data_IF_808850765172
#
_entry.id   IF_808850765172
#
_cell.length_a   1.000
_cell.length_b   1.000
_cell.length_c   1.000
_cell.angle_alpha   90.00
_cell.angle_beta   90.00
_cell.angle_gamma   90.00
#
_symmetry.space_group_name_H-M   'P 1'
#
loop_
_entity.id
_entity.type
_entity.pdbx_description
1 polymer ?
#
# COMPACT_ATOMS: atom_id res chain seq x y z
N UNK A 1 52.63 -18.63 0.99
CA UNK A 1 51.82 -17.93 0.40
C UNK A 1 50.62 -18.11 -0.18
N UNK A 2 50.93 -18.40 -1.49
CA UNK A 2 49.84 -18.85 -1.97
C UNK A 2 48.85 -19.80 -2.16
N UNK A 3 49.50 -20.98 -0.93
CA UNK A 3 48.55 -22.09 -0.66
C UNK A 3 47.83 -21.36 1.20
N UNK A 4 48.11 -20.13 1.42
CA UNK A 4 47.44 -20.04 2.55
C UNK A 4 46.29 -19.16 2.40
N UNK A 5 46.32 -18.37 1.10
CA UNK A 5 45.47 -17.45 0.39
C UNK A 5 44.44 -18.33 -0.42
N UNK A 6 44.37 -19.70 -0.88
CA UNK A 6 44.18 -20.33 -1.32
C UNK A 6 42.86 -20.69 -0.52
N UNK A 7 43.30 -21.19 0.46
CA UNK A 7 42.40 -21.85 1.94
C UNK A 7 41.63 -20.60 2.16
N UNK A 8 42.17 -19.30 2.92
CA UNK A 8 41.12 -18.79 3.03
C UNK A 8 40.25 -18.18 1.99
N UNK A 9 40.48 -17.59 0.51
CA UNK A 9 39.10 -17.59 -0.25
C UNK A 9 38.66 -19.11 -0.51
N UNK A 10 38.85 -20.39 -0.58
CA UNK A 10 38.03 -21.91 -0.06
C UNK A 10 37.29 -21.36 1.02
N UNK A 11 37.58 -21.13 1.98
CA UNK A 11 37.12 -21.07 3.47
C UNK A 11 35.90 -19.66 3.39
N UNK A 12 36.24 -18.34 3.10
CA UNK A 12 35.61 -17.68 2.26
C UNK A 12 34.41 -17.57 1.23
N UNK A 13 34.08 -18.89 0.74
CA UNK A 13 33.53 -18.62 -0.18
C UNK A 13 32.54 -20.22 -0.02
N UNK A 14 33.05 -21.32 0.77
CA UNK A 14 32.27 -21.72 1.90
C UNK A 14 31.42 -21.35 2.79
N UNK A 15 31.96 -20.42 3.60
CA UNK A 15 30.87 -19.57 4.60
C UNK A 15 30.17 -18.35 3.59
N UNK A 16 30.13 -18.42 2.75
CA UNK A 16 29.20 -16.86 1.98
C UNK A 16 28.03 -18.32 1.26
N UNK A 17 28.39 -19.77 0.63
CA UNK A 17 27.10 -20.86 0.77
C UNK A 17 26.09 -21.01 2.12
N UNK A 18 27.15 -21.62 3.11
CA UNK A 18 26.70 -21.68 4.49
C UNK A 18 25.58 -20.57 4.77
N UNK A 19 26.15 -19.40 4.34
CA UNK A 19 24.68 -18.83 4.80
C UNK A 19 23.80 -18.09 3.85
N UNK A 20 23.71 -19.07 2.91
CA UNK A 20 22.18 -18.88 2.01
C UNK A 20 21.35 -20.37 2.29
N UNK A 21 21.37 -20.53 3.88
CA UNK A 21 19.74 -20.93 4.29
C UNK A 21 18.72 -20.17 4.08
N UNK A 22 18.83 -19.21 2.86
CA UNK A 22 17.67 -18.24 2.78
C UNK A 22 16.21 -18.76 3.06
N UNK A 23 15.58 -17.48 3.49
CA UNK A 23 14.37 -17.53 4.49
C UNK A 23 13.20 -18.31 3.76
N UNK A 24 13.01 -19.91 3.63
CA UNK A 24 12.39 -20.90 2.91
C UNK A 24 11.16 -21.18 3.88
N UNK A 25 9.96 -21.00 3.60
CA UNK A 25 8.82 -20.62 4.45
C UNK A 25 8.01 -21.99 3.44
N UNK A 26 6.91 -22.52 4.04
CA UNK A 26 6.65 -23.70 3.88
C UNK A 26 5.67 -23.57 2.17
N UNK A 27 6.00 -24.12 1.66
CA UNK A 27 5.65 -24.33 0.01
C UNK A 27 3.62 -24.25 0.22
N UNK A 28 3.21 -22.94 -0.13
CA UNK A 28 1.40 -23.59 0.12
C UNK A 28 1.12 -23.03 -1.62
N UNK A 29 -0.09 -24.53 -1.76
CA UNK A 29 -0.14 -24.99 -3.20
C UNK A 29 -1.18 -24.23 -3.66
N UNK A 30 -1.97 -23.31 -2.98
CA UNK A 30 -3.19 -22.09 -3.61
C UNK A 30 -2.57 -20.41 -2.97
N UNK A 31 -1.30 -20.66 -3.39
CA UNK A 31 -0.68 -18.93 -2.67
C UNK A 31 0.31 -19.18 -4.04
N UNK A 32 0.54 -18.01 -4.86
CA UNK A 32 1.19 -18.16 -6.17
C UNK A 32 2.48 -17.60 -4.97
N UNK A 33 2.56 -16.32 -4.31
CA UNK A 33 3.46 -15.50 -3.71
C UNK A 33 3.26 -15.03 -2.40
N UNK A 34 4.05 -15.01 -1.05
CA UNK A 34 4.19 -14.24 -0.32
C UNK A 34 5.59 -13.99 0.65
N UNK A 35 5.77 -13.27 0.78
CA UNK A 35 6.59 -12.66 1.53
C UNK A 35 6.39 -12.31 3.56
N UNK A 36 7.17 -12.95 4.49
CA UNK A 36 6.95 -11.98 5.71
C UNK A 36 8.28 -11.37 6.07
N UNK A 37 8.59 -10.78 6.59
CA UNK A 37 9.66 -9.90 7.00
C UNK A 37 9.44 -9.38 8.15
N UNK A 38 10.94 -8.85 8.83
CA UNK A 38 10.68 -8.34 10.42
C UNK A 38 10.52 -6.64 9.78
N UNK A 39 9.78 -6.00 10.51
CA UNK A 39 9.89 -5.12 10.26
C UNK A 39 10.51 -4.04 10.53
N UNK A 40 11.31 -4.14 11.69
CA UNK A 40 12.54 -2.86 12.06
C UNK A 40 14.11 -3.42 11.29
N UNK A 41 13.98 -4.81 10.98
CA UNK A 41 15.72 -5.02 10.14
C UNK A 41 14.93 -4.99 8.84
N UNK A 42 14.50 -5.71 8.29
CA UNK A 42 13.77 -5.71 7.05
C UNK A 42 14.09 -7.04 6.73
N UNK A 43 14.81 -7.89 7.62
CA UNK A 43 15.05 -9.23 7.60
C UNK A 43 13.64 -10.05 6.91
N UNK A 44 14.23 -11.02 5.71
CA UNK A 44 13.17 -11.86 5.33
C UNK A 44 13.29 -13.18 6.72
N UNK A 45 11.97 -13.58 6.84
CA UNK A 45 11.89 -14.44 7.42
C UNK A 45 10.97 -16.03 7.23
N UNK A 46 10.35 -15.31 6.19
CA UNK A 46 9.88 -16.97 5.40
C UNK A 46 9.27 -16.13 4.25
N UNK A 47 9.12 -16.87 2.49
CA UNK A 47 8.76 -16.51 1.42
C UNK A 47 8.65 -17.47 0.44
N UNK A 48 7.28 -17.28 -0.35
CA UNK A 48 7.40 -18.36 -1.41
C UNK A 48 7.27 -17.32 -2.95
N UNK A 49 8.24 -17.39 -3.71
CA UNK A 49 8.71 -16.74 -5.28
C UNK A 49 8.47 -15.11 -4.54
N UNK A 50 8.67 -14.30 -3.95
CA UNK A 50 8.59 -13.35 -3.32
C UNK A 50 8.80 -11.96 -3.90
N UNK A 51 9.61 -12.63 -5.12
CA UNK A 51 9.86 -11.11 -6.65
C UNK A 51 8.81 -11.37 -7.68
N UNK A 52 8.25 -12.44 -7.39
CA UNK A 52 7.01 -12.51 -8.58
C UNK A 52 6.45 -11.18 -8.47
N UNK A 53 6.47 -10.87 -9.96
CA UNK A 53 5.75 -10.07 -10.73
C UNK A 53 4.18 -10.31 -10.64
N UNK A 54 2.99 -9.09 -9.82
CA UNK A 54 1.79 -9.59 -9.86
C UNK A 54 1.02 -8.56 -10.17
N UNK A 55 -0.23 -8.42 -10.20
CA UNK A 55 -1.19 -7.19 -10.35
C UNK A 55 -1.73 -7.23 -8.42
N UNK A 56 -1.16 -6.02 -7.90
CA UNK A 56 -1.38 -5.37 -6.57
C UNK A 56 -2.72 -5.69 -6.36
N UNK A 57 -3.77 -5.28 -7.20
CA UNK A 57 -5.24 -4.99 -6.91
C UNK A 57 -5.15 -3.82 -5.90
N UNK A 58 -5.88 -3.76 -5.14
CA UNK A 58 -6.31 -2.59 -4.20
C UNK A 58 -5.04 -2.36 -3.06
N UNK A 59 -4.48 -3.33 -2.61
CA UNK A 59 -3.00 -3.26 -1.88
C UNK A 59 -1.88 -2.09 -2.56
N UNK A 60 -2.24 -1.38 -3.88
CA UNK A 60 -1.32 -0.38 -4.50
C UNK A 60 -1.51 1.14 -3.50
N UNK A 61 -2.82 1.29 -2.80
CA UNK A 61 -3.83 2.16 -2.15
C UNK A 61 -2.55 2.27 -0.51
N UNK A 62 -1.41 1.15 -0.38
CA UNK A 62 -0.76 1.39 0.16
C UNK A 62 0.08 2.32 0.73
N UNK A 63 0.77 2.85 -0.89
CA UNK A 63 1.53 3.35 -1.38
C UNK A 63 1.38 4.79 -1.53
N UNK A 64 -0.14 4.79 -1.95
CA UNK A 64 -1.11 6.27 -2.51
C UNK A 64 -1.21 6.93 -0.56
N UNK A 65 -1.35 5.96 0.02
CA UNK A 65 -1.66 6.71 1.44
C UNK A 65 -0.57 6.70 1.93
N UNK A 66 1.04 6.16 2.06
CA UNK A 66 1.88 6.69 2.26
C UNK A 66 2.52 7.50 2.25
N UNK A 67 2.10 8.27 0.76
CA UNK A 67 2.34 9.77 -0.21
C UNK A 67 1.88 11.01 0.59
N UNK A 68 0.47 10.57 0.68
CA UNK A 68 -0.75 11.09 1.47
C UNK A 68 -0.41 11.43 2.71
N UNK A 69 -0.17 10.53 3.89
CA UNK A 69 0.09 10.96 5.02
C UNK A 69 1.92 11.92 4.57
N UNK A 70 2.76 11.37 3.96
CA UNK A 70 3.89 11.76 3.48
C UNK A 70 4.28 13.93 3.80
N UNK A 71 3.42 13.81 2.35
CA UNK A 71 2.75 15.16 2.40
C UNK A 71 2.13 15.99 3.25
N UNK A 72 1.43 15.34 4.10
CA UNK A 72 0.09 15.60 4.92
C UNK A 72 1.58 16.25 6.29
N UNK A 73 2.27 15.37 6.57
CA UNK A 73 2.88 15.34 7.75
C UNK A 73 2.60 15.65 9.02
N UNK A 74 1.31 14.59 9.43
CA UNK A 74 0.63 14.17 10.45
C UNK A 74 -0.52 15.72 10.30
N UNK A 75 -0.48 16.72 9.94
CA UNK A 75 -1.43 17.39 9.98
C UNK A 75 -2.42 17.44 8.78
N UNK A 76 -3.40 17.09 9.45
CA UNK A 76 -4.56 16.97 8.23
C UNK A 76 -5.85 17.57 8.72
N UNK A 77 -5.99 18.93 9.84
CA UNK A 77 -7.04 19.64 9.89
C UNK A 77 -6.57 20.72 8.94
N UNK A 78 -7.92 21.50 8.47
CA UNK A 78 -8.43 22.37 8.38
C UNK A 78 -7.81 22.12 6.61
N UNK A 79 -7.30 21.03 6.23
CA UNK A 79 -6.81 20.69 4.57
C UNK A 79 -8.47 20.18 4.20
N UNK A 80 -9.00 20.94 2.88
CA UNK A 80 -9.85 20.75 2.38
C UNK A 80 -9.35 20.38 0.90
N UNK A 81 -9.65 19.44 -0.23
CA UNK A 81 -9.31 18.67 -1.12
C UNK A 81 -10.90 18.94 -1.91
N UNK A 82 -10.38 19.37 -3.10
CA UNK A 82 -11.35 19.87 -4.27
C UNK A 82 -11.64 18.76 -5.07
N UNK A 83 -12.92 18.14 -5.19
CA UNK A 83 -12.97 16.78 -6.24
C UNK A 83 -12.85 16.93 -7.69
N UNK A 84 -11.54 16.46 -8.27
CA UNK A 84 -11.85 17.13 -9.85
C UNK A 84 -12.40 15.93 -10.77
N UNK A 85 -12.93 16.41 -12.17
CA UNK A 85 -13.47 15.51 -13.15
C UNK A 85 -12.99 14.27 -13.18
N UNK A 86 -11.89 13.64 -13.30
CA UNK A 86 -10.87 12.99 -13.28
C UNK A 86 -10.90 11.83 -11.95
N UNK A 87 -11.09 12.51 -10.84
CA UNK A 87 -11.35 11.68 -9.55
C UNK A 87 -12.25 10.73 -10.13
N UNK A 88 -13.43 10.80 -10.26
CA UNK A 88 -14.56 10.52 -10.80
C UNK A 88 -14.97 9.72 -11.71
N UNK A 89 -14.49 10.36 -13.58
CA UNK A 89 -14.99 10.06 -14.57
C UNK A 89 -14.29 9.13 -14.94
N UNK A 90 -12.84 9.27 -14.88
CA UNK A 90 -11.90 8.15 -15.29
C UNK A 90 -12.00 6.62 -14.96
N UNK A 91 -12.77 6.64 -13.42
CA UNK A 91 -13.11 5.54 -13.25
C UNK A 91 -14.18 4.78 -13.94
N UNK A 92 -15.21 5.67 -14.34
CA UNK A 92 -16.46 5.06 -15.14
C UNK A 92 -16.13 3.86 -16.28
N UNK A 93 -17.02 2.78 -16.03
CA UNK A 93 -17.13 1.61 -16.21
C UNK A 93 -16.30 0.65 -15.80
N UNK A 94 -15.37 0.97 -15.02
CA UNK A 94 -14.95 -0.08 -13.93
C UNK A 94 -15.58 -1.15 -12.57
N UNK A 95 -15.05 -1.58 -12.56
CA UNK A 95 -15.28 -2.51 -11.64
C UNK A 95 -14.88 -1.77 -9.88
N UNK A 96 -15.09 -0.30 -9.64
CA UNK A 96 -14.41 0.56 -8.91
C UNK A 96 -15.43 0.35 -7.15
N UNK A 97 -14.49 0.01 -6.24
CA UNK A 97 -15.10 0.62 -5.16
C UNK A 97 -14.62 1.95 -4.85
N UNK A 98 -16.00 2.57 -4.10
CA UNK A 98 -15.63 3.99 -4.19
C UNK A 98 -16.73 4.66 -2.85
N UNK A 99 -16.24 5.94 -2.32
CA UNK A 99 -16.74 6.69 -1.72
C UNK A 99 -17.84 7.72 -2.02
N UNK A 100 -18.13 7.14 -3.15
CA UNK A 100 -19.21 7.99 -4.11
C UNK A 100 -19.02 9.96 -4.27
N UNK A 101 -18.02 9.97 -4.26
CA UNK A 101 -17.13 11.32 -4.37
C UNK A 101 -18.08 12.12 -5.71
N UNK A 102 -18.20 13.06 -5.65
CA UNK A 102 -18.66 13.98 -6.77
C UNK A 102 -17.53 14.96 -7.28
N UNK A 103 -17.85 15.54 -8.57
CA UNK A 103 -16.76 16.45 -9.11
C UNK A 103 -17.52 17.88 -8.15
N UNK A 104 -15.90 18.60 -8.35
CA UNK A 104 -16.57 19.83 -6.95
C UNK A 104 -16.88 19.57 -5.70
N UNK A 105 -16.68 18.29 -5.04
CA UNK A 105 -16.86 18.32 -3.71
C UNK A 105 -15.79 18.91 -3.17
N UNK A 106 -15.56 19.29 -1.41
CA UNK A 106 -14.88 19.94 -1.05
C UNK A 106 -14.49 18.33 0.07
N UNK A 107 -13.43 18.02 0.10
CA UNK A 107 -13.47 16.35 1.29
C UNK A 107 -12.29 16.99 2.17
N UNK A 108 -12.99 16.66 3.39
CA UNK A 108 -11.48 16.86 4.25
C UNK A 108 -10.26 15.70 3.79
N UNK A 109 -9.30 15.90 4.37
CA UNK A 109 -8.30 15.34 3.95
C UNK A 109 -8.42 14.10 5.08
N UNK A 110 -9.06 14.08 6.11
CA UNK A 110 -9.41 12.80 6.77
C UNK A 110 -10.23 12.07 6.63
N UNK A 111 -11.09 13.03 6.20
CA UNK A 111 -12.27 11.65 5.20
C UNK A 111 -11.99 10.85 4.09
N UNK A 112 -11.25 11.28 3.16
CA UNK A 112 -10.16 10.62 1.99
C UNK A 112 -9.45 9.84 2.74
N UNK A 113 -8.78 10.04 3.24
CA UNK A 113 -7.65 8.94 3.67
C UNK A 113 -8.69 7.82 4.23
N UNK A 114 -9.42 8.19 5.00
CA UNK A 114 -10.24 6.71 5.74
C UNK A 114 -10.85 6.20 5.00
N UNK A 115 -11.79 7.10 4.29
CA UNK A 115 -12.54 6.21 2.87
C UNK A 115 -11.50 5.43 1.95
N UNK A 116 -10.64 6.05 1.39
CA UNK A 116 -9.65 4.98 0.74
C UNK A 116 -8.95 3.92 1.88
N UNK A 117 -8.82 4.02 2.82
CA UNK A 117 -8.21 2.74 3.54
C UNK A 117 -9.54 1.86 3.36
N UNK A 118 -10.34 2.32 4.11
CA UNK A 118 -11.34 0.93 4.85
C UNK A 118 -12.16 0.64 3.50
N UNK A 119 -12.97 1.66 3.04
CA UNK A 119 -13.91 1.32 1.45
C UNK A 119 -12.73 1.03 0.26
N UNK A 120 -11.28 1.13 0.60
CA UNK A 120 -10.81 0.74 -0.86
C UNK A 120 -11.28 1.71 -1.89
N UNK A 121 -11.49 2.81 -1.41
CA UNK A 121 -11.86 4.11 -3.35
C UNK A 121 -10.93 4.26 -3.63
N UNK A 122 -11.29 4.14 -5.41
CA UNK A 122 -10.56 4.18 -6.28
C UNK A 122 -10.91 5.84 -6.27
N UNK A 123 -12.25 6.60 -5.86
CA UNK A 123 -12.18 7.62 -6.52
C UNK A 123 -11.42 8.93 -5.26
N UNK A 124 -11.35 8.43 -4.06
CA UNK A 124 -10.57 8.86 -3.22
C UNK A 124 -9.04 8.74 -3.17
N UNK A 125 -8.39 7.46 -3.66
CA UNK A 125 -7.27 7.30 -4.08
C UNK A 125 -6.64 8.29 -5.69
N UNK A 126 -7.67 8.77 -6.52
CA UNK A 126 -7.40 9.61 -6.91
C UNK A 126 -7.24 11.13 -6.83
N UNK A 127 -8.49 11.38 -5.86
CA UNK A 127 -8.36 12.51 -4.92
C UNK A 127 -7.02 12.69 -4.79
N UNK A 128 -6.63 11.90 -3.35
CA UNK A 128 -5.12 12.02 -2.39
C UNK A 128 -4.28 11.88 -3.61
N UNK A 129 -3.75 11.25 -4.98
CA UNK A 129 -2.98 11.26 -5.83
C UNK A 129 -2.83 12.80 -6.21
N UNK A 130 -3.97 13.25 -6.97
CA UNK A 130 -3.74 14.86 -7.28
C UNK A 130 -3.00 15.23 -6.19
N UNK A 131 -3.45 15.16 -4.91
CA UNK A 131 -3.34 16.34 -3.59
C UNK A 131 -1.54 15.99 -3.55
N UNK A 132 -1.01 14.95 -3.79
CA UNK A 132 0.55 14.59 -3.17
C UNK A 132 1.32 15.19 -4.77
N UNK A 133 0.83 14.30 -6.11
CA UNK A 133 0.89 14.88 -7.63
C UNK A 133 0.92 16.08 -7.81
N UNK A 134 0.53 17.19 -6.88
CA UNK A 134 0.49 18.62 -7.89
C UNK A 134 -0.47 18.74 -8.56
N UNK A 135 -1.52 18.31 -8.05
CA UNK A 135 -2.93 18.55 -9.31
C UNK A 135 -3.46 17.45 -10.34
N UNK A 136 -2.83 16.49 -10.59
CA UNK A 136 -2.84 15.58 -11.55
C UNK A 136 -2.73 14.68 -11.14
N UNK A 137 -3.54 13.25 -11.38
CA UNK A 137 -3.38 12.10 -11.30
C UNK A 137 -2.00 11.27 -11.85
N UNK A 138 -1.46 12.16 -13.16
CA UNK A 138 -0.66 11.93 -13.84
C UNK A 138 0.65 11.77 -12.80
N UNK A 139 0.70 13.27 -12.01
CA UNK A 139 1.68 13.83 -11.59
C UNK A 139 1.80 12.88 -10.17
N UNK A 140 0.81 12.56 -9.62
CA UNK A 140 0.81 11.24 -8.40
C UNK A 140 1.56 10.12 -8.86
N UNK A 141 0.84 9.37 -10.02
CA UNK A 141 1.58 8.23 -10.55
C UNK A 141 2.95 8.72 -10.54
N UNK A 142 3.32 9.72 -10.94
CA UNK A 142 5.06 10.21 -10.79
C UNK A 142 5.73 10.17 -9.58
N UNK A 143 4.65 10.28 -8.76
CA UNK A 143 5.22 10.51 -7.28
C UNK A 143 5.47 8.89 -6.44
N UNK A 144 4.51 8.15 -7.12
CA UNK A 144 4.59 7.34 -6.67
C UNK A 144 5.37 6.46 -6.86
N UNK A 145 6.45 6.04 -8.78
CA UNK A 145 6.83 5.79 -9.16
C UNK A 145 8.17 6.27 -9.06
N UNK A 146 8.26 7.58 -8.29
CA UNK A 146 9.80 8.42 -8.06
C UNK A 146 9.80 7.38 -6.41
N UNK A 147 9.16 7.32 -5.77
CA UNK A 147 9.46 6.77 -4.52
C UNK A 147 9.68 5.21 -4.78
N UNK A 148 9.16 4.32 -5.65
CA UNK A 148 9.47 2.86 -5.53
C UNK A 148 11.18 2.91 -6.23
N UNK A 149 11.55 3.99 -7.29
CA UNK A 149 13.30 3.99 -7.23
C UNK A 149 13.58 4.54 -6.28
N UNK A 150 13.24 5.69 -5.39
CA UNK A 150 13.76 6.24 -3.63
C UNK A 150 13.80 4.97 -2.50
N UNK A 151 13.61 3.94 -3.18
CA UNK A 151 13.70 2.79 -2.22
C UNK A 151 14.38 1.37 -2.61
N UNK A 152 14.60 1.84 -4.03
CA UNK A 152 15.45 0.78 -4.44
C UNK A 152 14.46 -0.34 -4.90
N UNK A 153 13.22 -0.14 -5.12
CA UNK A 153 12.49 -1.61 -5.39
C UNK A 153 12.26 -1.69 -7.24
N UNK A 154 13.00 -2.99 -7.27
CA UNK A 154 13.24 -3.27 -8.68
C UNK A 154 12.35 -3.92 -9.56
N UNK A 155 10.83 -4.63 -8.83
CA UNK A 155 9.81 -4.93 -9.35
C UNK A 155 8.32 -4.81 -9.07
N UNK A 156 8.07 -3.36 -9.13
CA UNK A 156 7.15 -2.81 -9.01
C UNK A 156 7.11 -1.62 -10.07
N UNK A 157 5.94 -1.31 -10.67
CA UNK A 157 5.59 -0.22 -11.46
C UNK A 157 4.19 0.31 -11.18
N UNK A 158 3.58 1.24 -10.51
CA UNK A 158 2.19 2.07 -10.86
C UNK A 158 1.90 3.08 -11.81
N UNK A 159 0.90 2.15 -12.73
CA UNK A 159 0.29 3.00 -13.49
C UNK A 159 -0.79 3.91 -13.40
N UNK A 160 -1.30 3.60 -11.85
CA UNK A 160 -2.85 3.99 -11.21
C UNK A 160 -2.66 4.10 -10.04
N UNK A 161 -3.21 5.36 -9.06
CA UNK A 161 -3.38 5.44 -7.31
C UNK A 161 -4.35 4.18 -7.02
N UNK A 162 -5.03 3.21 -7.27
CA UNK A 162 -5.61 2.88 -7.07
C UNK A 162 -5.98 1.11 -6.99
N UNK A 163 -5.48 0.81 -7.93
CA UNK A 163 -4.76 -0.84 -7.92
C UNK A 163 -5.85 -1.41 -9.49
N UNK A 164 -6.50 -0.41 -9.93
CA UNK A 164 -7.23 -1.17 -11.33
C UNK A 164 -6.02 -2.07 -12.25
N UNK A 165 -6.19 -3.13 -12.50
CA UNK A 165 -4.98 -4.25 -13.06
C UNK A 165 -4.92 -3.46 -14.52
N UNK A 166 -3.60 -3.60 -14.91
CA UNK A 166 -3.35 -3.19 -16.51
C UNK A 166 -1.81 -3.97 -16.71
N UNK A 167 -1.63 -3.52 -18.14
CA UNK A 167 -0.66 -4.36 -18.50
C UNK A 167 0.88 -3.74 -17.93
N UNK A 168 0.97 -2.72 -17.63
CA UNK A 168 2.06 -2.04 -16.92
C UNK A 168 1.96 -1.93 -15.25
N UNK A 169 0.91 -2.39 -14.79
CA UNK A 169 0.33 -1.89 -12.96
C UNK A 169 0.99 -3.66 -12.79
N UNK A 170 2.04 -3.47 -11.80
CA UNK A 170 2.93 -4.65 -11.07
C UNK A 170 3.31 -4.45 -9.75
N UNK A 171 3.53 -5.13 -9.35
CA UNK A 171 4.31 -4.84 -7.99
C UNK A 171 5.10 -6.39 -7.33
N UNK A 172 5.88 -6.86 -6.33
CA UNK A 172 6.26 -7.99 -6.02
C UNK A 172 5.96 -7.80 -4.21
N UNK A 173 5.76 -9.29 -4.05
CA UNK A 173 5.59 -9.35 -2.05
C UNK A 173 6.43 -8.51 -1.22
N UNK A 174 7.76 -8.93 -1.82
CA UNK A 174 8.68 -8.09 -0.98
C UNK A 174 8.70 -6.69 -1.48
N UNK A 175 8.55 -6.11 -2.68
CA UNK A 175 8.23 -4.33 -2.76
C UNK A 175 7.26 -4.46 -2.04
N UNK A 176 6.11 -4.88 -2.42
CA UNK A 176 4.86 -4.06 -1.22
C UNK A 176 5.40 -4.24 0.12
N UNK A 177 6.14 -5.14 0.82
CA UNK A 177 6.50 -6.01 2.18
C UNK A 177 7.79 -4.27 2.05
N UNK A 178 8.22 -3.90 1.83
CA UNK A 178 9.38 -2.72 1.91
C UNK A 178 8.23 -1.30 1.67
N UNK A 179 7.67 -1.20 0.74
CA UNK A 179 6.63 0.18 0.83
C UNK A 179 5.78 -0.17 2.13
N UNK A 180 5.29 -1.61 2.57
CA UNK A 180 4.42 -1.32 3.97
C UNK A 180 5.38 -0.53 4.78
N UNK A 181 6.81 -1.27 5.19
CA UNK A 181 7.69 -0.56 6.06
C UNK A 181 7.88 1.05 5.87
N UNK A 182 8.11 1.32 4.84
CA UNK A 182 8.35 2.87 4.28
C UNK A 182 6.87 3.71 4.86
N UNK A 183 5.82 2.92 4.61
CA UNK A 183 4.68 4.07 4.60
C UNK A 183 4.25 4.08 6.04
N UNK A 184 4.94 2.75 7.06
CA UNK A 184 4.61 2.98 8.45
C UNK A 184 5.48 3.95 8.85
N UNK A 185 6.57 4.76 8.41
CA UNK A 185 7.07 5.48 9.03
C UNK A 185 6.35 7.27 9.16
N UNK A 186 5.66 7.06 7.91
CA UNK A 186 5.16 8.58 7.38
C UNK A 186 3.88 8.87 8.27
N UNK A 187 4.14 9.93 9.25
CA UNK A 187 3.00 10.76 10.57
C UNK A 187 1.48 10.45 9.88
N UNK A 188 1.05 9.53 11.08
CA UNK A 188 -0.78 9.35 10.57
C UNK A 188 -0.80 8.31 9.78
N UNK A 189 0.10 7.58 9.14
CA UNK A 189 -0.34 6.61 8.14
C UNK A 189 -0.71 5.00 9.28
N UNK A 190 -0.06 5.04 9.84
CA UNK A 190 -0.20 3.95 11.34
C UNK A 190 -1.79 4.22 11.80
N UNK A 191 -1.87 5.63 12.08
CA UNK A 191 -3.45 5.53 12.64
C UNK A 191 -4.42 5.17 11.62
N UNK A 192 -4.37 5.17 10.50
CA UNK A 192 -5.36 5.13 9.23
C UNK A 192 -5.48 3.32 9.24
N UNK A 193 -3.91 2.94 8.73
CA UNK A 193 -3.82 2.01 8.76
C UNK A 193 -4.23 0.43 9.52
N UNK A 194 -4.52 0.89 10.81
CA UNK A 194 -4.85 0.06 11.99
C UNK A 194 -6.05 -0.08 12.59
N UNK A 195 -6.74 1.22 11.91
CA UNK A 195 -8.16 1.96 12.37
C UNK A 195 -9.07 -0.06 12.24
N UNK A 196 -10.32 0.17 13.42
CA UNK A 196 -11.06 -1.06 13.52
C UNK A 196 -12.58 -0.54 13.31
N UNK A 197 -12.61 0.84 14.31
CA UNK A 197 -13.62 1.37 14.34
C UNK A 197 -13.87 1.46 12.78
N UNK A 198 -15.54 1.53 12.81
CA UNK A 198 -16.70 2.28 11.50
C UNK A 198 -16.00 4.10 11.63
N UNK A 199 -15.77 3.95 10.24
CA UNK A 199 -15.42 5.71 10.08
C UNK A 199 -16.92 6.29 9.50
N UNK A 200 -17.67 7.35 9.97
CA UNK A 200 -18.05 7.88 9.69
C UNK A 200 -18.24 9.46 9.14
N UNK A 201 -18.28 9.10 7.87
CA UNK A 201 -17.83 10.70 7.10
C UNK A 201 -19.10 11.35 6.98
N UNK A 202 -18.67 13.18 7.53
CA UNK A 202 -20.26 13.64 7.59
C UNK A 202 -20.40 14.35 5.73
N UNK A 203 -21.89 15.07 5.87
CA UNK A 203 -21.98 15.83 4.65
C UNK A 203 -21.13 16.53 4.28
N UNK A 204 -21.07 16.73 3.15
CA UNK A 204 -20.14 17.98 2.09
C UNK A 204 -20.94 18.95 1.48
N UNK A 205 -20.66 19.84 0.74
CA UNK A 205 -20.96 20.57 0.11
C UNK A 205 -21.95 20.20 -0.65
N UNK A 206 -21.71 18.89 -1.29
CA UNK A 206 -22.39 18.40 -2.51
C UNK A 206 -23.18 17.04 -2.25
N UNK A 207 -22.75 16.27 -1.33
CA UNK A 207 -23.37 14.99 -0.74
C UNK A 207 -23.82 15.40 0.18
N UNK A 208 -25.14 15.31 0.52
CA UNK A 208 -26.06 15.98 1.87
C UNK A 208 -26.12 14.84 2.94
N UNK A 209 -25.12 13.89 2.36
CA UNK A 209 -25.80 12.47 3.49
C UNK A 209 -24.49 11.92 3.85
N UNK A 210 -24.49 11.52 5.37
CA UNK A 210 -23.18 10.86 6.24
C UNK A 210 -23.11 9.42 5.33
N UNK A 211 -22.08 9.42 4.96
CA UNK A 211 -21.46 7.89 4.43
C UNK A 211 -20.77 7.38 5.55
N UNK A 212 -20.65 5.67 5.51
CA UNK A 212 -20.25 4.77 6.97
C UNK A 212 -19.27 4.30 5.81
N UNK A 213 -17.98 3.08 6.95
CA UNK A 213 -17.28 2.96 5.92
C UNK A 213 -16.82 1.57 7.47
N UNK A 214 -16.56 0.83 7.22
CA UNK A 214 -16.42 -0.48 7.88
C UNK A 214 -15.49 -1.39 6.99
N UNK A 215 -14.41 -2.06 7.69
CA UNK A 215 -13.54 -3.35 7.69
C UNK A 215 -13.90 -4.06 7.29
N UNK A 216 -13.06 -4.50 6.03
CA UNK A 216 -13.88 -6.12 5.97
C UNK A 216 -12.79 -7.24 6.15
N UNK A 217 -11.58 -6.73 6.52
CA UNK A 217 -10.47 -7.79 6.99
C UNK A 217 -11.05 -9.05 8.06
N UNK A 218 -11.76 -10.18 7.18
CA UNK A 218 -12.02 -11.34 8.26
C UNK A 218 -10.70 -11.54 9.38
N UNK A 219 -9.61 -11.21 9.11
CA UNK A 219 -8.52 -11.28 9.87
C UNK A 219 -8.59 -10.84 10.74
N UNK A 220 -9.02 -9.62 11.07
CA UNK A 220 -9.08 -8.54 12.02
C UNK A 220 -10.05 -8.11 12.98
N UNK A 221 -11.28 -8.46 12.43
CA UNK A 221 -13.32 -8.58 13.51
C UNK A 221 -13.13 -9.42 13.78
N UNK A 222 -13.11 -9.80 15.18
CA UNK A 222 -13.36 -10.70 16.54
C UNK A 222 -14.15 -11.36 16.46
N UNK A 223 -15.60 -11.05 15.82
CA UNK A 223 -16.56 -11.75 15.42
C UNK A 223 -16.43 -12.71 13.77
N UNK A 224 -15.39 -12.37 13.55
CA UNK A 224 -14.73 -13.75 12.67
C UNK A 224 -14.09 -15.10 12.83
N UNK A 225 -14.53 -16.33 12.28
CA UNK A 225 -13.35 -17.56 12.47
C UNK A 225 -12.04 -17.60 12.23
N UNK A 226 -11.82 -16.25 11.20
CA UNK A 226 -10.20 -16.12 11.17
C UNK A 226 -10.12 -15.39 11.58
N UNK A 227 -10.44 -14.35 12.61
CA UNK A 227 -9.69 -13.48 13.61
C UNK A 227 -8.24 -14.10 14.08
N UNK A 228 -7.41 -13.21 14.02
CA UNK A 228 -5.99 -13.44 14.59
C UNK A 228 -5.69 -11.73 15.43
N UNK A 229 -5.48 -12.28 17.17
CA UNK A 229 -5.36 -10.65 17.50
C UNK A 229 -4.19 -10.22 17.53
N UNK A 230 -3.30 -10.91 16.68
CA UNK A 230 -2.16 -10.20 16.61
C UNK A 230 -1.99 -9.89 15.17
N UNK A 231 -2.78 -9.17 14.63
CA UNK A 231 -3.05 -8.80 13.37
C UNK A 231 -3.38 -7.07 13.49
N UNK A 232 -2.81 -6.56 13.62
CA UNK A 232 -3.24 -4.73 13.07
C UNK A 232 -3.39 -3.79 12.43
N UNK A 233 -3.00 -4.03 11.64
CA UNK A 233 -3.49 -3.25 10.39
C UNK A 233 -3.38 -4.12 9.34
N UNK A 234 -4.18 -4.03 8.12
CA UNK A 234 -3.99 -4.35 6.57
C UNK A 234 -4.86 -4.03 5.78
N UNK A 235 -4.42 -4.20 4.33
CA UNK A 235 -5.09 -3.44 3.42
C UNK A 235 -5.12 -5.06 2.32
N UNK A 236 -6.46 -5.11 1.96
CA UNK A 236 -7.02 -6.53 0.83
C UNK A 236 -7.43 -5.58 -0.52
N UNK A 237 -7.02 -6.39 -1.46
CA UNK A 237 -7.02 -5.71 -2.71
C UNK A 237 -8.21 -6.93 -3.45
#
# INVERSE_FOLDING_TARGET
MKKYIAALLTALLLLCTALSAGAVGPALTTTEAYCIIDADTGLVLAQQNMNEELHPASITKVMTLGLACQKAQGNWDGVKLTVSHEDVYSLAGTDSSHIALREGEEVPLQDALYGTMIASANDGANLLAEYFGGGTIEGGVAAMNAQVQALGLEHTHFANPHGISGDDHYTSCYDMAQILRWALTQPGFETIFTRLEMYTMAPTNVQPVTRYFSQQDKMRLSYSRYYIPAIRGSKIG
#
